data_IF_426857285719
#
_entry.id   IF_426857285719
#
_cell.length_a   1.000
_cell.length_b   1.000
_cell.length_c   1.000
_cell.angle_alpha   90.00
_cell.angle_beta   90.00
_cell.angle_gamma   90.00
#
_symmetry.space_group_name_H-M   'P 1'
#
loop_
_entity.id
_entity.type
_entity.pdbx_description
1 polymer ?
#
# COMPACT_ATOMS: atom_id res chain seq x y z
N UNK A 1 19.59 27.97 -13.44
CA UNK A 1 19.12 27.23 -12.23
C UNK A 1 19.91 27.79 -11.10
N UNK A 2 19.69 28.33 -9.82
CA UNK A 2 20.52 27.97 -8.77
C UNK A 2 20.72 26.81 -8.19
N UNK A 3 22.64 26.63 -8.24
CA UNK A 3 22.83 25.28 -8.06
C UNK A 3 22.72 24.51 -6.80
N UNK A 4 22.02 25.84 -5.89
CA UNK A 4 21.26 24.70 -4.22
C UNK A 4 20.39 23.84 -4.67
N UNK A 5 19.81 24.57 -5.71
CA UNK A 5 18.24 23.88 -6.36
C UNK A 5 18.38 22.42 -6.70
N UNK A 6 19.58 22.60 -7.37
CA UNK A 6 20.04 21.35 -8.23
C UNK A 6 20.55 20.35 -7.27
N UNK A 7 21.38 21.08 -6.26
CA UNK A 7 21.84 20.13 -5.35
C UNK A 7 20.91 20.03 -4.50
N UNK A 8 19.14 20.04 -4.45
CA UNK A 8 18.47 19.31 -3.39
C UNK A 8 17.41 18.18 -4.07
N UNK A 9 17.26 18.57 -5.76
CA UNK A 9 17.15 17.52 -6.56
C UNK A 9 17.93 16.17 -6.91
N UNK A 10 19.20 16.36 -6.93
CA UNK A 10 19.79 15.39 -6.67
C UNK A 10 20.01 14.68 -6.04
N UNK A 11 19.94 15.14 -4.23
CA UNK A 11 19.95 14.18 -3.29
C UNK A 11 18.65 14.35 -2.56
N UNK A 12 17.58 13.89 -3.29
CA UNK A 12 16.08 13.87 -3.33
C UNK A 12 15.72 12.20 -3.55
N UNK A 13 15.07 11.48 -2.76
CA UNK A 13 14.16 10.24 -2.81
C UNK A 13 13.20 10.35 -3.90
N UNK A 14 13.12 11.57 -4.28
CA UNK A 14 11.71 11.36 -5.62
C UNK A 14 12.78 11.44 -7.12
N UNK A 15 12.74 10.64 -7.93
CA UNK A 15 12.82 10.21 -8.76
C UNK A 15 12.55 11.96 -9.99
N UNK A 16 12.75 12.64 -10.02
CA UNK A 16 13.19 13.61 -11.40
C UNK A 16 13.66 13.77 -12.33
N UNK A 17 12.66 14.00 -13.74
CA UNK A 17 13.14 14.17 -14.60
C UNK A 17 12.54 15.42 -15.64
N UNK A 18 12.98 16.34 -15.81
CA UNK A 18 12.93 17.58 -16.50
C UNK A 18 12.82 16.94 -18.58
N UNK A 19 11.85 17.56 -19.20
CA UNK A 19 11.33 17.53 -20.44
C UNK A 19 11.68 18.64 -21.23
N UNK A 20 12.26 18.68 -22.57
CA UNK A 20 12.35 19.84 -23.14
C UNK A 20 11.28 19.72 -24.10
N UNK A 21 10.16 20.66 -24.65
CA UNK A 21 9.02 20.26 -25.54
C UNK A 21 9.75 20.97 -27.10
N UNK A 22 10.54 19.83 -27.80
CA UNK A 22 11.01 20.60 -29.53
C UNK A 22 10.03 21.02 -30.26
N UNK A 23 8.56 20.26 -29.89
CA UNK A 23 7.37 20.17 -31.19
C UNK A 23 5.94 19.92 -30.22
N UNK A 24 4.69 20.29 -30.72
CA UNK A 24 3.61 18.71 -30.09
C UNK A 24 4.23 17.80 -30.72
N UNK A 25 3.72 16.95 -29.16
CA UNK A 25 4.19 15.80 -28.96
C UNK A 25 5.63 14.90 -29.26
N UNK A 26 6.76 15.85 -29.11
CA UNK A 26 8.06 15.75 -28.87
C UNK A 26 9.16 16.40 -27.59
N UNK A 27 9.07 15.44 -27.08
CA UNK A 27 9.85 15.84 -26.05
C UNK A 27 11.60 15.05 -25.75
N UNK A 28 12.78 16.02 -25.39
CA UNK A 28 13.76 15.54 -24.85
C UNK A 28 13.93 15.57 -23.86
N UNK A 29 14.87 14.43 -22.88
CA UNK A 29 14.98 15.12 -21.71
C UNK A 29 16.27 15.29 -21.17
N UNK A 30 16.21 16.21 -20.20
CA UNK A 30 17.69 17.53 -20.44
C UNK A 30 18.08 17.09 -19.01
N UNK A 31 17.38 16.01 -18.21
CA UNK A 31 17.89 15.89 -17.27
C UNK A 31 17.40 15.30 -16.19
N UNK A 32 17.85 14.17 -15.61
CA UNK A 32 17.36 13.17 -14.26
C UNK A 32 18.09 13.41 -12.99
N UNK A 33 17.50 13.53 -12.14
CA UNK A 33 18.39 13.02 -10.80
C UNK A 33 18.88 11.90 -10.64
N UNK A 34 19.66 11.40 -9.51
CA UNK A 34 20.30 10.11 -9.28
C UNK A 34 19.14 9.01 -9.01
N UNK A 35 18.33 9.64 -8.57
CA UNK A 35 16.58 8.59 -8.07
C UNK A 35 16.10 8.47 -8.99
N UNK A 36 16.07 9.23 -10.16
CA UNK A 36 15.47 8.28 -11.63
C UNK A 36 16.18 7.73 -12.67
N UNK A 37 17.71 7.93 -12.47
CA UNK A 37 19.01 7.46 -12.72
C UNK A 37 18.43 5.87 -12.63
N UNK A 38 18.43 6.05 -10.96
CA UNK A 38 18.20 4.29 -10.23
C UNK A 38 17.27 3.74 -10.84
N UNK A 39 16.26 4.50 -10.52
CA UNK A 39 14.54 3.76 -10.86
C UNK A 39 14.65 3.12 -12.46
N UNK A 40 15.29 4.21 -13.09
CA UNK A 40 15.64 3.68 -15.01
C UNK A 40 16.36 2.47 -14.95
N UNK A 41 17.83 2.88 -14.40
CA UNK A 41 18.73 1.94 -14.42
C UNK A 41 19.71 2.65 -15.48
N UNK A 42 19.27 3.64 -16.10
CA UNK A 42 20.10 4.35 -17.16
C UNK A 42 20.67 5.52 -16.96
N UNK A 43 22.20 5.66 -17.25
CA UNK A 43 23.34 6.75 -17.39
C UNK A 43 22.90 7.88 -18.20
N UNK A 44 23.65 9.21 -17.32
CA UNK A 44 23.52 10.31 -18.24
C UNK A 44 23.77 10.51 -19.45
N UNK A 45 24.16 9.77 -20.34
CA UNK A 45 24.95 9.53 -21.61
C UNK A 45 23.80 8.71 -22.44
N UNK A 46 23.08 8.25 -21.67
CA UNK A 46 21.72 7.51 -22.06
C UNK A 46 20.83 8.13 -22.57
N UNK A 47 20.81 8.98 -21.37
CA UNK A 47 19.13 10.00 -21.73
C UNK A 47 19.51 11.55 -22.09
N UNK A 48 20.42 11.92 -21.90
CA UNK A 48 20.86 13.14 -21.98
C UNK A 48 20.33 13.80 -23.17
N UNK A 49 19.63 14.58 -23.75
CA UNK A 49 19.50 15.29 -25.21
C UNK A 49 18.76 14.15 -26.44
N UNK A 50 18.36 12.79 -25.37
CA UNK A 50 17.53 11.59 -26.46
C UNK A 50 16.48 12.27 -26.25
N UNK A 51 15.58 11.93 -27.13
CA UNK A 51 14.26 11.81 -27.63
C UNK A 51 13.44 10.79 -26.33
N UNK A 52 12.02 11.24 -26.23
CA UNK A 52 11.78 10.04 -24.81
C UNK A 52 10.95 8.98 -25.15
N UNK A 53 10.51 8.85 -26.48
CA UNK A 53 10.20 7.39 -27.33
C UNK A 53 11.65 7.09 -27.26
N UNK A 54 12.62 7.62 -27.72
CA UNK A 54 13.98 6.24 -28.28
C UNK A 54 14.15 5.98 -26.75
N UNK A 55 13.99 6.04 -25.35
CA UNK A 55 14.26 5.49 -24.53
C UNK A 55 13.03 4.56 -23.64
N UNK A 56 11.67 5.33 -23.77
CA UNK A 56 10.57 5.08 -23.68
C UNK A 56 9.69 4.11 -24.65
N UNK A 57 10.00 3.31 -25.29
CA UNK A 57 9.04 3.03 -26.71
C UNK A 57 7.30 3.12 -26.90
N UNK A 58 7.49 2.46 -25.08
CA UNK A 58 6.06 2.77 -24.85
C UNK A 58 5.25 3.76 -24.51
N UNK A 59 6.38 4.94 -24.20
CA UNK A 59 5.36 6.06 -23.65
C UNK A 59 4.14 6.46 -24.12
N UNK A 60 3.72 6.22 -25.73
CA UNK A 60 2.53 6.42 -26.25
C UNK A 60 1.64 5.83 -25.81
N UNK A 61 1.77 4.57 -25.70
CA UNK A 61 0.83 3.59 -25.39
C UNK A 61 0.55 3.77 -23.92
N UNK A 62 1.29 4.24 -22.95
CA UNK A 62 0.92 4.45 -21.59
C UNK A 62 0.56 5.59 -21.51
N UNK A 63 0.50 6.82 -22.36
CA UNK A 63 -0.21 7.95 -22.50
C UNK A 63 0.60 9.45 -21.93
N UNK A 64 2.00 8.41 -21.71
CA UNK A 64 2.85 9.95 -21.04
C UNK A 64 2.60 10.94 -21.56
N UNK A 65 3.49 10.89 -23.25
CA UNK A 65 3.30 11.76 -23.99
C UNK A 65 1.72 12.98 -24.34
N UNK A 66 1.07 11.97 -23.86
CA UNK A 66 -0.11 13.26 -24.31
C UNK A 66 -0.46 13.95 -22.78
N UNK A 67 0.07 13.30 -21.51
CA UNK A 67 -0.20 13.88 -20.74
C UNK A 67 1.13 15.40 -20.02
N UNK A 68 2.05 14.90 -20.60
CA UNK A 68 3.10 15.89 -20.63
C UNK A 68 3.16 17.20 -21.89
N UNK A 69 2.07 16.64 -23.06
CA UNK A 69 1.50 17.52 -24.32
C UNK A 69 0.47 18.32 -22.98
N UNK A 70 -0.78 17.69 -22.59
CA UNK A 70 -1.74 18.61 -21.88
C UNK A 70 -1.46 19.37 -20.67
N UNK A 71 -0.22 19.45 -20.11
CA UNK A 71 0.26 19.75 -19.07
C UNK A 71 1.28 21.02 -19.15
N UNK A 72 1.51 20.43 -20.39
CA UNK A 72 2.81 22.22 -21.54
C UNK A 72 1.72 22.98 -22.04
N UNK A 73 0.35 22.79 -22.58
CA UNK A 73 -0.30 23.66 -23.01
C UNK A 73 -1.06 24.22 -21.77
N UNK A 74 -1.71 23.80 -20.77
CA UNK A 74 -2.68 23.82 -19.73
C UNK A 74 -2.23 24.84 -18.40
N UNK A 75 -0.38 24.09 -18.34
CA UNK A 75 0.21 24.48 -17.34
C UNK A 75 -0.37 23.85 -15.80
N UNK A 76 -1.78 23.38 -15.95
CA UNK A 76 -1.95 22.59 -14.47
C UNK A 76 -1.29 21.28 -14.16
N UNK A 77 -1.09 21.15 -13.23
CA UNK A 77 -0.24 19.51 -12.69
C UNK A 77 -1.71 18.95 -12.71
N UNK A 78 -0.69 17.54 -13.26
CA UNK A 78 -1.63 16.39 -13.42
C UNK A 78 -0.81 15.37 -12.69
N UNK A 79 -1.76 14.69 -11.54
CA UNK A 79 -1.06 13.42 -11.10
C UNK A 79 -1.99 12.03 -11.61
N UNK A 80 -0.76 11.19 -12.58
CA UNK A 80 -0.82 10.00 -13.05
C UNK A 80 -0.44 9.14 -12.46
N UNK A 81 -1.52 8.14 -11.88
CA UNK A 81 -1.09 6.70 -11.67
C UNK A 81 -0.26 5.53 -12.94
N UNK A 82 0.76 5.26 -12.64
CA UNK A 82 2.31 5.01 -13.95
C UNK A 82 2.02 3.40 -13.31
N UNK A 83 2.05 2.61 -14.38
CA UNK A 83 2.10 1.10 -13.89
C UNK A 83 3.30 0.80 -15.36
N UNK A 84 4.66 0.68 -14.89
CA UNK A 84 5.74 0.54 -16.08
C UNK A 84 6.31 -0.38 -15.56
N UNK A 85 6.32 -1.40 -16.63
CA UNK A 85 7.51 -2.51 -16.66
C UNK A 85 8.72 -2.10 -16.75
N UNK A 86 9.81 -2.08 -15.85
CA UNK A 86 11.41 -1.75 -15.84
C UNK A 86 12.01 -3.04 -16.91
N UNK A 87 12.86 -2.45 -18.33
CA UNK A 87 13.00 -3.48 -19.20
C UNK A 87 14.55 -4.07 -19.03
N UNK A 88 14.97 -3.67 -17.70
CA UNK A 88 16.22 -4.63 -17.20
C UNK A 88 15.74 -5.31 -16.08
N UNK A 89 13.83 -5.51 -15.39
CA UNK A 89 13.57 -6.22 -14.23
C UNK A 89 12.11 -6.42 -14.78
N UNK A 90 11.97 -7.60 -14.90
CA UNK A 90 10.45 -8.42 -14.36
C UNK A 90 9.34 -7.70 -13.53
N UNK A 91 9.32 -7.05 -13.00
CA UNK A 91 8.82 -6.26 -11.39
C UNK A 91 7.94 -5.09 -12.08
N UNK A 92 6.65 -5.55 -12.35
CA UNK A 92 5.45 -4.63 -12.22
C UNK A 92 5.74 -3.39 -11.36
N UNK A 93 6.51 -2.25 -11.38
CA UNK A 93 6.36 -1.30 -10.72
C UNK A 93 5.26 -0.63 -10.79
N UNK A 94 4.58 0.19 -9.41
CA UNK A 94 3.59 0.54 -9.51
C UNK A 94 4.20 2.29 -8.86
N UNK A 95 3.87 3.30 -9.24
CA UNK A 95 4.35 4.83 -9.32
C UNK A 95 3.29 5.74 -9.49
N UNK A 96 3.30 6.75 -8.74
CA UNK A 96 2.87 7.96 -8.87
C UNK A 96 3.46 8.96 -9.46
N UNK A 97 3.21 9.60 -10.62
CA UNK A 97 4.10 10.76 -11.26
C UNK A 97 2.92 12.22 -10.94
N UNK A 98 3.54 13.04 -10.69
CA UNK A 98 2.99 13.88 -10.33
C UNK A 98 3.92 15.31 -11.70
N UNK A 99 3.16 15.23 -12.25
CA UNK A 99 3.30 16.23 -13.82
C UNK A 99 3.19 18.06 -13.52
N UNK A 100 4.44 18.35 -13.82
CA UNK A 100 3.61 20.20 -13.97
C UNK A 100 4.95 20.84 -14.67
N UNK A 101 4.24 22.24 -15.54
CA UNK A 101 5.16 23.20 -16.27
C UNK A 101 5.82 23.75 -15.44
N UNK A 102 7.41 23.72 -15.85
CA UNK A 102 7.99 24.08 -14.42
C UNK A 102 8.16 26.01 -15.24
N UNK A 103 8.08 26.10 -16.82
CA UNK A 103 8.25 27.34 -17.60
C UNK A 103 8.42 26.75 -18.92
N UNK A 104 8.18 27.93 -19.97
CA UNK A 104 8.59 27.32 -21.54
C UNK A 104 10.10 27.17 -21.98
N UNK A 105 10.37 26.13 -22.43
CA UNK A 105 9.53 24.99 -22.88
C UNK A 105 9.50 24.08 -22.23
N UNK A 106 9.70 24.44 -21.13
CA UNK A 106 10.25 22.78 -19.69
C UNK A 106 8.88 22.15 -19.06
N UNK A 107 8.43 21.20 -19.26
CA UNK A 107 7.77 20.50 -18.29
C UNK A 107 8.59 19.37 -17.41
N UNK A 108 8.46 19.11 -15.77
CA UNK A 108 8.53 18.44 -14.70
C UNK A 108 8.28 17.44 -14.83
N UNK A 109 8.70 16.28 -14.66
CA UNK A 109 7.89 14.60 -13.87
C UNK A 109 8.89 14.33 -12.25
N UNK A 110 8.10 14.36 -11.74
CA UNK A 110 8.14 14.24 -10.15
C UNK A 110 7.64 12.74 -10.03
N UNK A 111 8.44 11.08 -9.72
CA UNK A 111 7.82 10.11 -9.64
C UNK A 111 8.08 9.58 -8.47
N UNK A 112 7.64 8.63 -7.54
CA UNK A 112 7.91 7.70 -6.45
C UNK A 112 7.37 6.35 -6.79
N UNK A 113 8.31 5.07 -6.35
CA UNK A 113 7.97 3.90 -6.15
C UNK A 113 7.18 3.59 -5.16
N UNK A 114 5.86 3.37 -5.71
CA UNK A 114 4.88 3.26 -4.58
C UNK A 114 5.00 1.81 -4.25
N UNK A 115 5.77 0.65 -4.80
CA UNK A 115 5.58 -0.76 -5.11
C UNK A 115 5.22 -1.33 -3.36
N UNK A 116 5.77 -1.00 -2.42
CA UNK A 116 5.75 -1.13 -0.88
C UNK A 116 4.41 -1.30 -0.15
N UNK A 117 4.34 0.64 -0.73
CA UNK A 117 2.92 0.56 -0.23
C UNK A 117 2.04 0.29 -0.41
N UNK A 118 1.68 -0.19 -1.49
CA UNK A 118 0.79 -0.82 -2.16
C UNK A 118 0.68 -2.48 -1.81
N UNK A 119 1.45 -2.66 -1.19
CA UNK A 119 2.13 -4.02 -0.83
C UNK A 119 1.50 -4.31 0.70
N UNK A 120 1.94 -3.11 1.20
CA UNK A 120 1.42 -3.47 2.25
C UNK A 120 0.06 -3.11 2.51
N UNK A 121 -0.62 -2.20 2.00
CA UNK A 121 -2.30 -2.03 2.03
C UNK A 121 -2.68 -3.14 1.12
N UNK A 122 -2.78 -4.13 0.56
CA UNK A 122 -3.05 -5.56 -0.22
C UNK A 122 -2.77 -6.48 1.18
N UNK A 123 -1.76 -6.58 2.10
CA UNK A 123 -1.74 -7.66 2.75
C UNK A 123 -2.94 -7.15 4.18
N UNK A 124 -2.60 -5.80 4.41
CA UNK A 124 -3.94 -5.39 5.38
C UNK A 124 -4.81 -5.83 4.88
N UNK A 125 -5.42 -5.13 3.64
CA UNK A 125 -6.61 -5.82 3.29
C UNK A 125 -6.67 -7.50 3.21
N UNK A 126 -5.56 -7.88 3.24
CA UNK A 126 -6.03 -9.43 3.07
C UNK A 126 -6.34 -9.83 4.53
N UNK A 127 -5.67 -8.87 5.66
CA UNK A 127 -5.61 -9.74 6.87
C UNK A 127 -7.17 -8.84 7.85
N UNK A 128 -7.25 -7.94 7.29
CA UNK A 128 -8.64 -7.11 7.82
C UNK A 128 -10.19 -8.33 7.20
N UNK A 129 -9.73 -8.56 6.06
CA UNK A 129 -10.89 -9.69 5.46
C UNK A 129 -10.75 -11.15 6.51
N UNK A 130 -9.89 -11.74 6.98
CA UNK A 130 -9.62 -12.65 7.56
C UNK A 130 -9.81 -12.31 9.13
N UNK A 131 -9.95 -11.34 9.13
CA UNK A 131 -10.68 -10.82 10.78
C UNK A 131 -11.92 -10.29 11.04
N UNK A 132 -12.50 -9.78 10.00
CA UNK A 132 -14.03 -9.77 9.63
C UNK A 132 -15.10 -11.22 9.72
N UNK A 133 -13.96 -12.25 8.45
CA UNK A 133 -14.54 -13.84 8.86
C UNK A 133 -14.43 -14.57 9.98
N UNK A 134 -13.35 -13.90 10.53
CA UNK A 134 -13.15 -14.73 11.92
C UNK A 134 -14.26 -14.41 12.94
N UNK A 135 -14.94 -12.92 12.82
CA UNK A 135 -15.57 -11.98 13.86
C UNK A 135 -17.07 -12.43 13.72
N UNK A 136 -17.27 -12.50 12.27
CA UNK A 136 -18.63 -13.04 11.81
C UNK A 136 -18.92 -14.54 12.36
N UNK A 137 -18.09 -15.39 12.40
CA UNK A 137 -18.28 -16.70 12.69
C UNK A 137 -18.88 -17.03 14.26
N UNK A 138 -17.78 -16.25 14.64
CA UNK A 138 -17.45 -16.03 16.68
C UNK A 138 -19.26 -15.66 16.91
N UNK A 139 -19.93 -14.59 15.89
CA UNK A 139 -20.54 -13.40 16.64
C UNK A 139 -21.82 -14.82 16.34
N UNK A 140 -22.00 -15.44 14.93
CA UNK A 140 -23.05 -16.32 15.10
C UNK A 140 -23.52 -17.29 16.11
N UNK A 141 -21.73 -18.03 16.55
CA UNK A 141 -22.25 -19.20 17.35
C UNK A 141 -22.31 -18.56 18.77
N UNK A 142 -21.60 -16.92 18.86
CA UNK A 142 -21.98 -16.49 20.64
C UNK A 142 -23.80 -16.22 20.30
N UNK A 143 -24.58 -15.95 19.33
CA UNK A 143 -25.50 -15.20 19.50
C UNK A 143 -26.72 -17.08 19.40
N UNK A 144 -26.15 -18.04 18.48
CA UNK A 144 -26.56 -18.86 19.32
C UNK A 144 -26.72 -19.32 20.68
N UNK A 145 -26.23 -19.88 21.28
CA UNK A 145 -25.62 -20.30 22.75
C UNK A 145 -26.07 -19.18 23.52
N UNK A 146 -26.08 -17.46 23.73
CA UNK A 146 -27.03 -16.70 24.15
C UNK A 146 -28.27 -16.83 24.17
N UNK A 147 -29.03 -17.41 22.69
CA UNK A 147 -30.41 -17.13 22.29
C UNK A 147 -30.94 -18.63 23.15
N UNK A 148 -30.39 -19.11 22.42
CA UNK A 148 -30.83 -20.79 23.59
C UNK A 148 -30.96 -20.57 25.43
N UNK A 149 -29.49 -19.84 26.11
CA UNK A 149 -29.56 -19.63 27.53
C UNK A 149 -30.57 -18.96 27.92
N UNK A 150 -31.22 -17.45 27.10
CA UNK A 150 -31.97 -16.41 27.18
C UNK A 150 -33.57 -17.30 27.10
N UNK A 151 -34.04 -18.25 26.13
CA UNK A 151 -35.54 -18.83 26.04
C UNK A 151 -34.96 -19.61 27.61
N UNK A 152 -34.10 -20.32 27.90
CA UNK A 152 -34.35 -21.39 28.95
C UNK A 152 -34.76 -20.43 30.22
N UNK A 153 -33.74 -19.11 30.28
CA UNK A 153 -34.04 -18.66 31.78
C UNK A 153 -35.97 -17.52 31.68
N UNK A 154 -36.22 -17.63 29.96
CA UNK A 154 -37.03 -17.08 30.06
C UNK A 154 -38.56 -17.96 30.52
N UNK A 155 -38.47 -19.39 30.17
CA UNK A 155 -38.83 -20.82 30.36
C UNK A 155 -39.46 -20.67 32.34
N UNK A 156 -38.78 -20.35 32.94
CA UNK A 156 -38.13 -20.27 34.14
C UNK A 156 -39.36 -19.11 34.98
N UNK A 157 -39.11 -18.19 34.21
CA UNK A 157 -40.29 -16.90 34.55
C UNK A 157 -41.17 -17.04 34.24
N UNK A 158 -41.96 -18.43 33.09
CA UNK A 158 -43.45 -17.76 32.30
C UNK A 158 -43.94 -19.24 33.04
N UNK A 159 -43.06 -20.18 33.46
CA UNK A 159 -43.81 -21.74 33.40
C UNK A 159 -43.00 -22.53 35.03
N UNK A 160 -43.91 -23.13 35.43
CA UNK A 160 -43.87 -24.23 36.58
C UNK A 160 -42.48 -25.22 36.26
N UNK A 161 -41.83 -25.37 36.24
CA UNK A 161 -40.87 -26.16 35.83
C UNK A 161 -40.52 -27.26 37.07
N UNK A 162 -40.78 -28.30 36.67
CA UNK A 162 -40.14 -29.54 37.87
C UNK A 162 -38.83 -29.57 37.63
N UNK A 163 -38.39 -29.98 39.20
CA UNK A 163 -37.14 -29.68 39.49
C UNK A 163 -35.68 -30.80 38.64
N UNK A 164 -36.38 -31.95 38.47
CA UNK A 164 -35.69 -32.62 36.91
C UNK A 164 -35.29 -31.92 36.18
N UNK A 165 -35.85 -31.28 35.35
CA UNK A 165 -36.19 -30.66 34.02
C UNK A 165 -35.52 -29.58 34.40
N UNK A 166 -35.33 -28.65 35.30
CA UNK A 166 -34.71 -27.17 35.70
C UNK A 166 -33.04 -27.74 36.37
N UNK A 167 -32.96 -28.86 36.54
CA UNK A 167 -31.60 -28.83 36.48
C UNK A 167 -30.96 -29.74 35.03
N UNK A 168 -31.46 -30.06 34.38
CA UNK A 168 -31.77 -30.33 33.52
C UNK A 168 -31.38 -29.13 32.31
N UNK A 169 -32.26 -28.32 32.55
CA UNK A 169 -31.96 -26.94 31.82
C UNK A 169 -31.26 -26.33 32.32
N UNK A 170 -30.85 -26.17 33.59
CA UNK A 170 -29.16 -25.18 34.51
C UNK A 170 -28.04 -25.96 33.84
N UNK A 171 -28.15 -27.31 33.21
CA UNK A 171 -26.88 -27.60 32.91
C UNK A 171 -26.38 -27.41 31.26
N UNK A 172 -27.80 -27.31 30.70
CA UNK A 172 -27.56 -26.43 29.11
C UNK A 172 -26.99 -24.84 28.74
N UNK A 173 -27.91 -24.05 29.77
CA UNK A 173 -27.59 -22.84 30.25
C UNK A 173 -25.41 -22.69 30.22
N UNK A 174 -25.17 -23.61 31.49
CA UNK A 174 -23.57 -23.50 31.68
C UNK A 174 -23.03 -24.12 30.83
N UNK A 175 -23.50 -25.15 30.12
CA UNK A 175 -22.62 -25.64 28.90
C UNK A 175 -22.58 -24.61 27.21
N UNK A 176 -23.21 -23.92 27.72
CA UNK A 176 -23.57 -22.70 26.49
C UNK A 176 -22.99 -21.73 27.05
N UNK A 177 -22.84 -20.98 28.27
CA UNK A 177 -21.59 -20.19 28.93
C UNK A 177 -20.08 -20.58 29.09
N UNK A 178 -19.88 -21.96 28.84
CA UNK A 178 -18.85 -22.50 29.00
C UNK A 178 -18.06 -22.25 27.85
N UNK A 179 -19.00 -23.13 26.51
CA UNK A 179 -18.71 -22.73 25.13
C UNK A 179 -18.60 -21.16 24.96
N UNK A 180 -19.13 -20.32 25.57
CA UNK A 180 -18.89 -18.78 25.01
C UNK A 180 -17.53 -18.32 25.21
N UNK A 181 -17.39 -18.99 26.92
CA UNK A 181 -16.23 -18.44 26.96
C UNK A 181 -15.30 -19.13 26.32
N UNK A 182 -15.21 -20.63 26.38
CA UNK A 182 -14.16 -20.89 25.37
C UNK A 182 -13.55 -20.34 23.55
N UNK A 183 -14.84 -19.86 23.50
CA UNK A 183 -14.76 -19.29 22.00
C UNK A 183 -14.26 -18.21 21.68
N UNK A 184 -14.45 -17.15 23.33
CA UNK A 184 -14.05 -15.95 23.25
C UNK A 184 -12.45 -15.70 23.36
N UNK A 185 -12.33 -16.77 24.26
CA UNK A 185 -11.14 -17.19 24.36
C UNK A 185 -10.12 -17.16 23.32
N UNK A 186 -10.64 -18.34 22.36
CA UNK A 186 -10.06 -18.99 21.23
C UNK A 186 -9.62 -17.54 20.26
N UNK A 187 -10.51 -16.38 20.31
CA UNK A 187 -10.36 -15.25 19.74
C UNK A 187 -9.37 -14.39 20.18
N UNK A 188 -9.63 -14.46 21.49
CA UNK A 188 -8.54 -13.19 21.91
C UNK A 188 -7.47 -13.81 21.56
N UNK A 189 -7.06 -15.00 22.00
CA UNK A 189 -5.88 -15.78 21.42
C UNK A 189 -5.46 -15.54 19.71
N UNK A 190 -6.30 -15.60 19.05
CA UNK A 190 -5.77 -15.65 17.52
C UNK A 190 -5.82 -14.20 17.58
N UNK A 191 -6.29 -12.99 17.71
CA UNK A 191 -5.63 -11.25 17.86
C UNK A 191 -4.61 -11.13 18.24
N UNK A 192 -4.18 -11.68 19.54
CA UNK A 192 -3.18 -11.52 20.30
C UNK A 192 -1.78 -12.24 19.64
N UNK A 193 -1.81 -12.98 19.07
CA UNK A 193 -0.93 -13.95 18.41
C UNK A 193 -0.77 -13.70 16.67
N UNK A 194 -1.37 -12.92 16.51
CA UNK A 194 -1.03 -12.48 15.05
C UNK A 194 -0.52 -10.88 15.52
N UNK A 195 -0.46 -9.75 16.45
CA UNK A 195 -0.39 -9.09 16.75
C UNK A 195 1.24 -9.28 17.27
N UNK A 196 1.51 -10.33 17.85
CA UNK A 196 2.99 -10.87 18.25
C UNK A 196 3.55 -10.72 17.18
N UNK A 197 3.09 -11.65 15.79
CA UNK A 197 3.92 -12.15 14.84
C UNK A 197 4.42 -11.31 14.07
N UNK A 198 3.51 -9.90 13.77
CA UNK A 198 3.32 -8.78 13.19
C UNK A 198 4.64 -7.53 13.90
N UNK A 199 4.84 -8.34 15.27
CA UNK A 199 5.50 -7.16 16.18
C UNK A 199 7.10 -7.52 15.74
N UNK A 200 7.41 -9.13 15.59
CA UNK A 200 8.26 -9.77 15.18
C UNK A 200 8.88 -9.50 14.16
N UNK A 201 7.97 -9.26 13.00
CA UNK A 201 8.26 -8.70 11.47
C UNK A 201 8.58 -7.20 11.57
N UNK A 202 7.93 -6.39 12.00
CA UNK A 202 8.43 -5.52 12.15
C UNK A 202 9.94 -5.02 12.79
N UNK A 203 10.24 -5.82 14.07
CA UNK A 203 11.55 -5.75 14.52
C UNK A 203 12.49 -6.14 13.48
N UNK A 204 11.89 -7.52 12.41
CA UNK A 204 13.17 -8.13 11.99
C UNK A 204 13.58 -7.39 10.77
N UNK A 205 12.68 -6.39 10.33
CA UNK A 205 12.86 -5.14 9.50
C UNK A 205 13.64 -3.73 9.52
N UNK A 206 13.39 -3.45 10.68
CA UNK A 206 13.75 -1.91 11.25
C UNK A 206 15.27 -2.59 11.40
N UNK A 207 15.82 -3.46 11.27
CA UNK A 207 17.21 -4.17 11.25
C UNK A 207 17.55 -4.03 9.75
N UNK A 208 17.03 -4.30 8.76
CA UNK A 208 17.31 -4.58 7.15
C UNK A 208 17.64 -3.03 6.58
N UNK A 209 17.58 -2.13 7.31
CA UNK A 209 17.34 -0.64 6.70
C UNK A 209 18.42 0.17 7.46
N UNK A 210 19.17 0.25 7.87
CA UNK A 210 20.10 0.79 8.39
C UNK A 210 21.58 0.31 8.37
N UNK A 211 21.61 0.02 6.72
CA UNK A 211 23.22 0.16 6.23
C UNK A 211 23.64 1.09 5.41
N UNK A 212 23.18 2.44 6.06
CA UNK A 212 23.70 3.82 5.55
C UNK A 212 25.20 3.49 5.53
N UNK A 213 25.84 3.85 4.40
CA UNK A 213 27.33 3.29 3.61
C UNK A 213 28.01 4.09 4.43
N UNK A 214 28.56 4.16 5.73
CA UNK A 214 29.76 4.84 6.12
C UNK A 214 30.40 5.28 4.77
N UNK A 215 30.09 6.14 4.12
CA UNK A 215 31.14 7.00 3.45
C UNK A 215 32.62 8.13 4.40
N UNK A 216 33.59 6.98 4.07
CA UNK A 216 34.57 7.90 4.67
C UNK A 216 35.21 8.82 3.96
N UNK A 217 35.33 10.35 4.72
CA UNK A 217 35.88 11.47 4.65
C UNK A 217 36.79 11.17 4.96
N UNK A 218 37.47 11.08 3.97
CA UNK A 218 38.82 11.27 4.29
C UNK A 218 39.75 11.36 2.39
#
# INVERSE_FOLDING_TARGET
MTEELLNYYDNSPLAVTIYKRLAPKKFEICYCNSASQDMEGLSEEEYQGKLIEDIYPNCFDIGLVDVLEKVFNCGTTEVVPFVGSNSKHSLVSKRTNRIQKLGDPFVVSVFSDDSQTYSYIKQIEKDNRKLNHALDYTSHHLRGNLSTSLGILELFDATKVSDDEKQFLLKIVKQNLENIDSKIHHLVTLLYNEVKADEKLLQKHKFNSFHLRKSKVS
#
